data_IF_366330827373
#
_entry.id   IF_366330827373
#
_cell.length_a   1.000
_cell.length_b   1.000
_cell.length_c   1.000
_cell.angle_alpha   90.00
_cell.angle_beta   90.00
_cell.angle_gamma   90.00
#
_symmetry.space_group_name_H-M   'P 1'
#
loop_
_entity.id
_entity.type
_entity.pdbx_description
1 polymer ?
#
# COMPACT_ATOMS: atom_id res chain seq x y z
N UNK A 1 32.90 -14.07 20.99
CA UNK A 1 32.11 -13.16 20.71
C UNK A 1 31.13 -13.32 19.33
N UNK A 2 29.98 -13.34 19.52
CA UNK A 2 28.62 -13.54 18.73
C UNK A 2 28.32 -12.57 18.13
N UNK A 3 28.84 -12.12 16.43
CA UNK A 3 28.93 -10.92 15.79
C UNK A 3 27.10 -11.11 15.53
N UNK A 4 26.34 -9.63 16.17
CA UNK A 4 24.80 -9.81 15.85
C UNK A 4 24.97 -8.83 14.14
N UNK A 5 24.46 -9.70 13.46
CA UNK A 5 23.84 -9.19 11.58
C UNK A 5 22.69 -8.23 12.35
N UNK A 6 22.63 -6.78 12.19
CA UNK A 6 21.55 -6.25 11.89
C UNK A 6 20.82 -6.54 10.88
N UNK A 7 19.96 -7.13 11.48
CA UNK A 7 18.32 -8.12 10.05
C UNK A 7 17.64 -6.60 9.74
N UNK A 8 18.22 -6.29 8.83
CA UNK A 8 17.36 -4.74 8.73
C UNK A 8 16.25 -5.62 7.10
N UNK A 9 15.22 -5.82 8.51
CA UNK A 9 13.96 -6.40 7.73
C UNK A 9 13.52 -5.18 6.85
N UNK A 10 12.77 -5.35 6.11
CA UNK A 10 12.05 -4.62 5.08
C UNK A 10 10.52 -4.26 6.06
N UNK A 11 10.65 -2.76 6.23
CA UNK A 11 9.58 -2.47 6.92
C UNK A 11 8.62 -2.45 6.02
N UNK A 12 7.66 -3.91 6.55
CA UNK A 12 6.44 -4.13 5.40
C UNK A 12 5.71 -2.57 5.62
N UNK A 13 5.49 -2.02 4.39
CA UNK A 13 4.50 -0.67 4.63
C UNK A 13 3.15 -1.29 5.05
N UNK A 14 2.84 -0.38 6.24
CA UNK A 14 1.29 -0.56 6.95
C UNK A 14 1.01 0.94 6.52
N UNK A 15 -0.30 0.26 6.20
CA UNK A 15 -1.44 1.65 6.17
C UNK A 15 -2.60 1.70 7.09
N UNK A 16 -2.74 2.70 7.68
CA UNK A 16 -3.59 2.96 8.54
C UNK A 16 -5.07 2.66 7.63
N UNK A 17 -6.32 2.81 8.30
CA UNK A 17 -7.28 3.17 7.87
C UNK A 17 -7.93 4.59 7.90
N UNK A 18 -8.27 4.85 6.26
CA UNK A 18 -8.79 5.92 6.05
C UNK A 18 -7.06 7.11 5.19
N UNK A 19 -5.79 5.96 5.21
CA UNK A 19 -4.83 6.75 5.09
C UNK A 19 -5.08 6.77 3.04
N UNK A 20 -4.19 7.76 2.68
CA UNK A 20 -4.40 8.23 1.15
C UNK A 20 -3.07 8.04 0.33
N UNK A 21 -3.77 6.73 -0.82
CA UNK A 21 -2.54 6.18 -1.41
C UNK A 21 -2.59 6.43 -3.00
N UNK A 22 -1.61 6.18 -3.70
CA UNK A 22 -1.89 6.06 -4.78
C UNK A 22 -1.47 4.88 -5.48
N UNK A 23 -2.05 4.83 -6.75
CA UNK A 23 -1.46 3.22 -7.34
C UNK A 23 -0.62 3.79 -8.57
N UNK A 24 0.29 3.13 -8.67
CA UNK A 24 1.50 3.58 -10.14
C UNK A 24 0.89 3.20 -11.22
N UNK A 25 1.25 3.61 -12.46
CA UNK A 25 1.10 3.03 -13.38
C UNK A 25 1.80 1.67 -14.02
N UNK A 26 1.47 0.32 -14.17
CA UNK A 26 2.39 -0.40 -14.16
C UNK A 26 1.55 -1.18 -15.69
N UNK A 27 2.69 -2.52 -16.13
CA UNK A 27 2.22 -2.65 -17.40
C UNK A 27 0.68 -3.72 -17.54
N UNK A 28 0.08 -3.14 -18.14
CA UNK A 28 -1.78 -3.79 -18.21
C UNK A 28 -2.24 -2.90 -16.62
N UNK A 29 -1.70 -2.44 -16.06
CA UNK A 29 -2.55 -1.83 -15.02
C UNK A 29 -2.75 -0.19 -14.92
N UNK A 30 -3.64 0.40 -15.03
CA UNK A 30 -3.73 2.06 -14.81
C UNK A 30 -3.20 2.52 -13.83
N UNK A 31 -3.30 3.95 -13.50
CA UNK A 31 -2.99 4.71 -12.96
C UNK A 31 -3.84 5.16 -11.78
N UNK A 32 -3.89 5.05 -10.38
CA UNK A 32 -5.29 5.20 -9.99
C UNK A 32 -4.88 6.47 -8.55
N UNK A 33 -5.36 7.27 -8.29
CA UNK A 33 -4.61 8.71 -7.88
C UNK A 33 -6.08 8.97 -6.66
N UNK A 34 -5.51 9.24 -5.48
CA UNK A 34 -6.34 9.55 -4.21
C UNK A 34 -7.58 8.41 -3.73
N UNK A 35 -7.01 6.99 -3.64
CA UNK A 35 -7.45 6.21 -3.24
C UNK A 35 -7.30 5.80 -1.61
N UNK A 36 -8.33 5.76 -0.92
CA UNK A 36 -8.59 5.21 0.66
C UNK A 36 -8.70 3.95 0.71
N UNK A 37 -7.38 4.13 1.65
CA UNK A 37 -7.43 2.81 2.48
C UNK A 37 -8.42 2.35 3.34
N UNK A 38 -9.37 1.44 2.74
CA UNK A 38 -10.22 0.40 4.05
C UNK A 38 -9.92 -0.66 5.04
N UNK A 39 -9.33 -1.25 4.79
CA UNK A 39 -8.12 -1.62 5.50
C UNK A 39 -6.83 -2.55 4.81
N UNK A 40 -6.05 -3.45 5.70
CA UNK A 40 -5.18 -4.09 5.20
C UNK A 40 -5.32 -5.32 6.11
N UNK A 41 -4.70 -6.27 5.25
CA UNK A 41 -4.80 -7.62 5.69
C UNK A 41 -3.22 -8.46 5.01
N UNK A 42 -2.34 -8.27 6.08
CA UNK A 42 -1.02 -8.47 5.47
C UNK A 42 -0.38 -7.91 4.33
N UNK A 43 -0.10 -8.60 3.62
CA UNK A 43 0.44 -8.15 2.13
C UNK A 43 -0.85 -7.35 0.92
N UNK A 44 -2.12 -6.95 1.55
CA UNK A 44 -3.24 -6.60 0.50
C UNK A 44 -3.97 -6.08 1.44
N UNK A 45 -4.19 -4.45 0.22
CA UNK A 45 -4.61 -3.35 1.17
C UNK A 45 -6.20 -3.42 -0.01
N UNK A 46 -7.54 -3.38 0.77
CA UNK A 46 -9.09 -2.93 -0.05
C UNK A 46 -8.72 -1.12 -0.30
N UNK A 47 -8.51 -0.67 -1.18
CA UNK A 47 -8.71 0.77 -1.59
C UNK A 47 -10.01 1.63 -2.39
N UNK A 48 -10.11 2.00 -1.80
CA UNK A 48 -11.17 2.89 -2.21
C UNK A 48 -10.72 4.40 -3.00
N UNK A 49 -11.21 4.24 -4.64
CA UNK A 49 -10.58 4.62 -5.69
C UNK A 49 -11.74 5.72 -6.05
N UNK A 50 -12.87 5.77 -5.17
CA UNK A 50 -14.22 7.10 -5.50
C UNK A 50 -15.61 5.90 -5.54
N UNK A 51 -16.49 7.10 -5.95
CA UNK A 51 -18.06 5.66 -5.57
C UNK A 51 -18.23 4.98 -6.46
N UNK A 52 -18.21 3.81 -5.70
CA UNK A 52 -18.02 2.44 -6.06
C UNK A 52 -17.14 1.65 -6.84
N UNK A 53 -16.37 2.50 -7.01
CA UNK A 53 -14.36 1.60 -7.33
C UNK A 53 -13.98 1.45 -6.25
N UNK A 54 -13.92 0.14 -6.26
CA UNK A 54 -13.40 -0.35 -4.79
C UNK A 54 -12.19 -1.75 -5.27
N UNK A 55 -10.84 -1.98 -5.14
CA UNK A 55 -10.46 -2.87 -5.19
C UNK A 55 -9.23 -3.18 -3.92
N UNK A 56 -8.94 -4.76 -4.64
CA UNK A 56 -7.92 -5.52 -3.40
C UNK A 56 -6.56 -5.02 -4.23
N UNK A 57 -5.72 -4.23 -4.07
CA UNK A 57 -4.44 -3.79 -4.09
C UNK A 57 -3.34 -4.97 -3.44
N UNK A 58 -2.22 -5.08 -3.80
CA UNK A 58 -0.75 -5.70 -3.42
C UNK A 58 -0.58 -4.35 -2.24
N UNK A 59 0.32 -4.51 -1.09
CA UNK A 59 0.58 -3.23 -0.42
C UNK A 59 2.31 -2.54 -0.85
N UNK A 60 2.74 -3.19 -1.79
CA UNK A 60 3.77 -3.38 -2.34
C UNK A 60 3.81 -2.69 -3.66
N UNK A 61 2.10 -2.29 -4.18
CA UNK A 61 2.12 -1.19 -5.14
C UNK A 61 1.15 -0.16 -5.12
N UNK A 62 1.61 0.04 -3.60
CA UNK A 62 0.92 1.07 -3.57
C UNK A 62 1.55 2.23 -2.61
N UNK A 63 1.44 3.44 -3.08
CA UNK A 63 2.41 4.53 -2.36
C UNK A 63 1.66 5.39 -1.59
N UNK A 64 1.79 5.57 0.11
CA UNK A 64 1.40 6.48 0.85
C UNK A 64 1.55 7.85 0.18
N UNK A 65 0.54 8.47 0.51
CA UNK A 65 0.30 10.26 -0.17
C UNK A 65 0.59 10.82 1.97
N UNK A 66 1.59 11.39 2.14
CA UNK A 66 1.85 12.39 3.49
C UNK A 66 1.80 13.72 3.06
N UNK A 67 0.85 14.35 3.53
CA UNK A 67 0.52 15.68 3.87
C UNK A 67 2.12 16.65 4.17
#
# INVERSE_FOLDING_TARGET
MAISIPFFGKTEQQFARNDRVNRPAGIGREEAVDGLVVYQKGSKAKVCWGPGKQSVESVSDLVLIVE
#
